data_IF_675897591271
#
_entry.id   IF_675897591271
#
_cell.length_a   1.000
_cell.length_b   1.000
_cell.length_c   1.000
_cell.angle_alpha   90.00
_cell.angle_beta   90.00
_cell.angle_gamma   90.00
#
_symmetry.space_group_name_H-M   'P 1'
#
loop_
_entity.id
_entity.type
_entity.pdbx_description
1 polymer ?
#
# COMPACT_ATOMS: atom_id res chain seq x y z
N UNK A 1 16.89 1.87 13.43
CA UNK A 1 16.21 0.97 12.17
C UNK A 1 15.35 1.57 12.07
N UNK A 2 14.28 2.24 11.73
CA UNK A 2 12.94 2.50 11.35
C UNK A 2 12.14 1.57 10.80
N UNK A 3 11.33 0.37 11.14
CA UNK A 3 10.95 -0.59 10.58
C UNK A 3 9.91 -0.45 9.87
N UNK A 4 9.47 0.76 8.82
CA UNK A 4 8.54 1.39 8.52
C UNK A 4 7.56 0.17 8.06
N UNK A 5 6.71 -0.52 8.56
CA UNK A 5 5.60 -0.83 7.92
C UNK A 5 4.48 -0.21 7.01
N UNK A 6 4.28 -0.61 6.22
CA UNK A 6 3.45 0.17 5.17
C UNK A 6 1.89 -0.95 4.67
N UNK A 7 1.33 -0.11 4.33
CA UNK A 7 -0.53 -0.71 4.04
C UNK A 7 -0.87 -0.37 2.82
N UNK A 8 -1.49 -0.63 1.62
CA UNK A 8 -1.93 -0.29 0.63
C UNK A 8 -3.39 -0.92 0.55
N UNK A 9 -4.09 0.12 0.34
CA UNK A 9 -5.38 -0.23 -0.06
C UNK A 9 -6.36 1.01 -0.96
N UNK A 10 -7.63 0.62 -1.53
CA UNK A 10 -7.92 1.18 -2.94
C UNK A 10 -8.46 2.42 -2.00
N UNK A 11 -8.93 3.79 -2.51
CA UNK A 11 -9.90 4.77 -2.32
C UNK A 11 -11.22 4.92 -2.94
N UNK A 12 -11.43 3.53 -4.31
CA UNK A 12 -12.60 3.65 -4.48
C UNK A 12 -13.81 2.73 -3.56
N UNK A 13 -13.32 1.84 -3.10
CA UNK A 13 -14.05 0.79 -2.19
C UNK A 13 -13.15 0.64 -0.32
N UNK A 14 -13.55 2.52 -0.19
CA UNK A 14 -12.89 2.95 0.90
C UNK A 14 -12.84 2.16 2.31
N UNK A 15 -13.82 1.20 2.22
CA UNK A 15 -14.26 0.17 3.65
C UNK A 15 -12.65 -0.28 4.08
N UNK A 16 -11.71 -1.15 2.89
CA UNK A 16 -10.06 -1.48 3.79
C UNK A 16 -9.62 -0.24 4.24
N UNK A 17 -9.33 0.73 3.53
CA UNK A 17 -8.65 1.85 3.33
C UNK A 17 -9.04 2.37 4.75
N UNK A 18 -10.47 2.42 5.48
CA UNK A 18 -11.05 2.80 7.01
C UNK A 18 -10.57 2.09 7.83
N UNK A 19 -10.83 0.70 7.71
CA UNK A 19 -10.18 -0.46 8.72
C UNK A 19 -8.21 -0.29 8.93
N UNK A 20 -7.73 -0.18 7.50
CA UNK A 20 -6.38 -0.02 7.71
C UNK A 20 -5.66 1.26 8.49
N UNK A 21 -6.43 2.10 7.78
CA UNK A 21 -6.06 3.38 8.42
C UNK A 21 -6.10 3.34 10.06
N UNK A 22 -6.80 2.31 10.74
CA UNK A 22 -6.83 2.47 12.29
C UNK A 22 -5.39 1.10 12.40
N UNK A 23 -5.02 0.30 11.75
CA UNK A 23 -4.03 -0.75 11.56
C UNK A 23 -2.76 0.50 11.50
N UNK A 24 -2.62 1.18 10.73
CA UNK A 24 -1.44 1.90 10.33
C UNK A 24 -1.20 2.85 11.47
N UNK A 25 -1.98 3.63 12.37
CA UNK A 25 -2.11 4.10 13.24
C UNK A 25 -1.83 3.62 14.44
N UNK A 26 -1.63 1.94 14.49
CA UNK A 26 -1.36 1.53 15.54
C UNK A 26 0.00 0.96 15.26
N UNK A 27 0.46 0.58 14.57
CA UNK A 27 1.79 0.17 13.82
C UNK A 27 2.85 1.37 13.39
N UNK A 28 2.03 2.16 13.72
CA UNK A 28 3.30 3.47 13.41
C UNK A 28 3.56 3.44 11.80
N UNK A 29 2.96 3.11 11.32
CA UNK A 29 3.00 2.64 9.47
C UNK A 29 1.93 3.57 8.73
N UNK A 30 2.56 3.60 7.18
CA UNK A 30 1.95 4.42 6.47
C UNK A 30 0.63 3.59 5.67
N UNK A 31 -0.29 4.05 5.73
CA UNK A 31 -1.40 3.90 4.43
C UNK A 31 -1.23 4.06 3.36
N UNK A 32 -1.49 3.65 1.99
CA UNK A 32 -0.80 4.12 0.82
C UNK A 32 -2.69 4.09 0.17
N UNK A 33 -3.03 5.01 -0.47
CA UNK A 33 -3.66 4.75 -1.42
C UNK A 33 -3.57 4.72 -2.79
N UNK A 34 -4.02 3.41 -3.39
CA UNK A 34 -4.11 3.62 -4.85
C UNK A 34 -5.65 3.03 -5.40
N UNK A 35 -5.44 3.27 -7.20
CA UNK A 35 -6.27 3.37 -7.80
C UNK A 35 -5.97 3.31 -9.05
N UNK A 36 -6.88 2.14 -9.75
CA UNK A 36 -6.62 1.53 -10.85
C UNK A 36 -6.23 2.74 -11.86
N UNK A 37 -6.75 3.60 -12.37
CA UNK A 37 -6.95 4.95 -13.05
C UNK A 37 -4.77 5.62 -12.42
N UNK A 38 -4.89 6.03 -11.29
CA UNK A 38 -4.16 6.60 -10.44
C UNK A 38 -3.19 5.37 -9.70
N UNK A 39 -2.22 5.27 -10.14
CA UNK A 39 -0.82 4.62 -8.91
C UNK A 39 0.12 5.49 -9.04
N UNK A 40 0.24 6.66 -9.24
CA UNK A 40 1.30 7.73 -9.06
C UNK A 40 1.68 8.01 -7.65
N UNK A 41 0.64 7.23 -6.46
CA UNK A 41 1.08 7.13 -4.89
C UNK A 41 2.28 5.84 -4.96
N UNK A 42 2.38 5.19 -5.69
CA UNK A 42 3.07 3.64 -5.75
C UNK A 42 3.77 4.16 -6.17
N UNK A 43 4.30 4.74 -7.66
CA UNK A 43 5.57 4.54 -8.05
C UNK A 43 6.52 5.99 -8.15
N UNK A 44 5.62 6.82 -6.79
CA UNK A 44 6.42 7.88 -6.42
C UNK A 44 6.88 7.84 -5.27
N UNK A 45 6.01 7.75 -4.60
CA UNK A 45 6.17 7.90 -3.00
C UNK A 45 6.45 5.78 -2.28
N UNK A 46 6.14 5.27 -3.08
CA UNK A 46 6.60 3.45 -2.61
C UNK A 46 7.89 3.80 -3.17
N UNK A 47 8.35 4.32 -4.11
CA UNK A 47 9.71 4.22 -4.58
C UNK A 47 10.56 4.97 -4.30
N UNK A 48 10.39 5.99 -3.77
CA UNK A 48 11.23 7.18 -2.83
C UNK A 48 11.29 6.88 -1.43
N UNK A 49 10.69 5.89 -1.20
CA UNK A 49 11.09 5.41 0.08
C UNK A 49 11.12 3.62 0.75
N UNK A 50 11.37 3.35 -0.69
CA UNK A 50 11.51 1.73 -0.92
C UNK A 50 12.59 1.23 0.28
N UNK A 51 13.51 2.09 0.78
CA UNK A 51 14.97 1.58 1.64
C UNK A 51 14.41 1.36 3.05
N UNK A 52 13.36 2.00 3.10
CA UNK A 52 12.65 2.23 4.42
C UNK A 52 11.42 1.66 4.93
N UNK A 53 11.14 0.96 4.14
CA UNK A 53 9.97 -0.18 4.08
C UNK A 53 10.74 -1.58 4.37
N UNK A 54 10.43 -1.55 5.39
CA UNK A 54 10.89 -3.16 5.71
C UNK A 54 9.90 -4.26 5.15
N UNK A 55 8.25 -3.75 5.00
CA UNK A 55 6.84 -5.14 4.87
C UNK A 55 6.40 -4.15 4.52
N UNK A 56 5.48 -4.64 3.49
CA UNK A 56 4.02 -3.92 3.03
C UNK A 56 3.17 -5.35 2.90
N UNK A 57 1.75 -4.57 3.60
CA UNK A 57 0.15 -5.56 3.59
C UNK A 57 -0.80 -4.99 2.27
N UNK A 58 -1.60 -6.01 1.63
CA UNK A 58 -2.61 -5.22 0.94
C UNK A 58 -3.51 -5.36 1.46
N UNK A 59 -4.66 -4.40 1.43
CA UNK A 59 -6.04 -4.79 2.27
C UNK A 59 -6.98 -4.23 1.34
N UNK A 60 -7.46 -5.43 0.78
CA UNK A 60 -8.87 -5.56 -0.26
C UNK A 60 -8.44 -6.54 -0.69
N UNK A 61 -9.79 -7.57 -1.59
CA UNK A 61 -9.42 -8.06 -2.47
C UNK A 61 -9.43 -7.98 -4.07
N UNK A 62 -9.45 -9.07 -5.20
CA UNK A 62 -9.29 -8.35 -6.32
C UNK A 62 -9.41 -6.97 -7.09
N UNK A 63 -11.25 -6.97 -6.46
CA UNK A 63 -11.88 -6.12 -6.71
C UNK A 63 -11.48 -4.79 -6.28
N UNK A 64 -11.04 -4.33 -5.10
CA UNK A 64 -10.52 -3.46 -4.54
C UNK A 64 -8.94 -3.31 -4.72
N UNK A 65 -8.10 -4.42 -5.05
CA UNK A 65 -6.66 -4.19 -5.51
C UNK A 65 -6.38 -5.17 -7.05
N UNK A 66 -6.82 -4.50 -7.78
CA UNK A 66 -6.19 -4.97 -8.90
C UNK A 66 -5.53 -5.86 -9.33
N UNK A 67 -5.07 -7.07 -9.75
CA UNK A 67 -3.97 -8.29 -9.97
C UNK A 67 -2.88 -7.32 -10.65
N UNK A 68 -3.24 -6.37 -11.42
CA UNK A 68 -2.07 -5.71 -12.02
C UNK A 68 -1.21 -4.85 -10.90
N UNK A 69 -2.06 -4.00 -10.26
CA UNK A 69 -1.36 -3.26 -8.97
C UNK A 69 -0.72 -4.25 -7.95
N UNK A 70 -1.75 -5.36 -7.91
CA UNK A 70 -0.72 -6.05 -6.85
C UNK A 70 0.82 -6.90 -7.52
N UNK A 71 0.66 -7.05 -8.76
CA UNK A 71 1.76 -7.53 -9.43
C UNK A 71 2.91 -6.45 -9.47
N UNK A 72 2.50 -5.48 -9.52
CA UNK A 72 3.65 -4.22 -9.59
C UNK A 72 4.24 -4.34 -7.97
N UNK A 73 3.25 -3.80 -6.97
CA UNK A 73 3.58 -4.25 -5.58
C UNK A 73 4.82 -5.43 -5.22
N UNK A 74 4.37 -6.49 -5.60
CA UNK A 74 5.19 -7.65 -5.61
C UNK A 74 6.46 -7.56 -6.24
N UNK A 75 6.76 -7.15 -7.69
CA UNK A 75 8.00 -6.83 -8.79
C UNK A 75 8.58 -5.45 -8.40
N UNK A 76 8.62 -4.68 -7.64
CA UNK A 76 8.97 -3.27 -7.66
C UNK A 76 9.55 -2.99 -6.28
N UNK A 77 8.31 -3.34 -5.22
CA UNK A 77 8.70 -2.90 -3.74
C UNK A 77 8.75 -3.87 -2.84
N UNK A 78 8.72 -5.14 -2.75
CA UNK A 78 8.29 -6.35 -1.87
C UNK A 78 9.11 -7.55 -1.63
N UNK A 79 10.31 -7.01 -2.83
CA UNK A 79 11.81 -7.72 -2.79
C UNK A 79 12.88 -6.62 -2.26
#
# INVERSE_FOLDING_TARGET
MVSTNMAVATGVTFYDALTGGALCGRNNSVLVITSDTNRVCLTDFVASQKNEVDKGYVLGGPIAVSEASWIILLRNYLY
#
